data_IF_557710679347
#
_entry.id   IF_557710679347
#
_cell.length_a   1.000
_cell.length_b   1.000
_cell.length_c   1.000
_cell.angle_alpha   90.00
_cell.angle_beta   90.00
_cell.angle_gamma   90.00
#
_symmetry.space_group_name_H-M   'P 1'
#
loop_
_entity.id
_entity.type
_entity.pdbx_description
1 polymer ?
#
# COMPACT_ATOMS: atom_id res chain seq x y z
N UNK A 1 -45.70 56.70 -6.87
CA UNK A 1 -46.31 55.85 -5.79
C UNK A 1 -45.50 54.55 -6.16
N UNK A 2 -43.23 54.52 -5.22
CA UNK A 2 -42.75 53.48 -4.97
C UNK A 2 -42.76 53.07 -3.15
N UNK A 3 -42.99 51.77 -3.15
CA UNK A 3 -42.89 51.52 -1.77
C UNK A 3 -41.32 51.13 -1.44
N UNK A 4 -40.56 51.92 -0.58
CA UNK A 4 -39.32 51.41 -0.58
C UNK A 4 -39.62 50.28 0.59
N UNK A 5 -39.38 49.03 0.48
CA UNK A 5 -38.79 47.86 1.12
C UNK A 5 -37.81 48.32 2.20
N UNK A 6 -37.50 48.40 3.37
CA UNK A 6 -36.04 48.59 3.93
C UNK A 6 -35.72 47.52 3.86
N UNK A 7 -34.22 47.68 3.69
CA UNK A 7 -33.05 46.90 3.57
C UNK A 7 -32.98 46.10 4.46
N UNK A 8 -33.49 46.55 5.86
CA UNK A 8 -33.44 45.83 7.44
C UNK A 8 -34.07 45.00 7.57
N UNK A 9 -34.94 44.64 6.55
CA UNK A 9 -35.78 42.93 7.44
C UNK A 9 -35.37 41.95 6.06
N UNK A 10 -34.57 42.21 5.20
CA UNK A 10 -34.20 41.23 4.64
C UNK A 10 -32.92 40.58 5.28
N UNK A 11 -32.29 41.16 5.78
CA UNK A 11 -30.72 41.04 6.56
C UNK A 11 -31.07 40.40 7.70
N UNK A 12 -32.33 40.23 8.60
CA UNK A 12 -33.04 39.26 9.85
C UNK A 12 -33.26 38.30 9.46
N UNK A 13 -34.20 37.80 8.60
CA UNK A 13 -34.04 36.56 7.26
C UNK A 13 -32.93 35.55 7.02
N UNK A 14 -31.97 36.38 6.88
CA UNK A 14 -31.04 35.58 6.22
C UNK A 14 -30.11 35.52 7.34
N UNK A 15 -29.89 35.64 8.62
CA UNK A 15 -29.45 35.45 9.86
C UNK A 15 -29.73 34.23 10.56
N UNK A 16 -31.09 34.19 10.51
CA UNK A 16 -32.24 33.15 11.25
C UNK A 16 -31.71 31.91 10.27
N UNK A 17 -31.88 32.03 9.09
CA UNK A 17 -31.72 30.50 8.19
C UNK A 17 -30.31 29.98 8.53
N UNK A 18 -30.05 30.78 8.84
CA UNK A 18 -28.50 30.22 8.76
C UNK A 18 -28.03 29.37 10.58
N UNK A 19 -28.91 29.99 11.28
CA UNK A 19 -28.62 29.43 12.38
C UNK A 19 -30.13 28.22 12.51
N UNK A 20 -30.79 27.75 12.02
CA UNK A 20 -31.21 26.21 11.96
C UNK A 20 -30.79 25.78 10.84
N UNK A 21 -29.87 25.91 10.07
CA UNK A 21 -29.50 24.88 8.96
C UNK A 21 -27.98 24.43 9.75
N UNK A 22 -27.34 25.07 11.23
CA UNK A 22 -25.82 25.23 11.48
C UNK A 22 -25.83 23.82 12.21
N UNK A 23 -26.66 23.21 12.45
CA UNK A 23 -26.83 22.11 14.07
C UNK A 23 -26.87 20.99 13.77
N UNK A 24 -26.86 20.24 12.45
CA UNK A 24 -26.83 19.26 12.06
C UNK A 24 -25.19 18.88 11.36
N UNK A 25 -24.30 19.20 12.48
CA UNK A 25 -23.21 18.65 12.62
C UNK A 25 -22.93 17.39 13.10
N UNK A 26 -23.28 16.54 12.62
CA UNK A 26 -22.79 15.40 12.82
C UNK A 26 -21.59 15.09 12.93
N UNK A 27 -21.23 15.53 14.69
CA UNK A 27 -19.60 14.93 14.62
C UNK A 27 -19.56 13.41 13.82
N UNK A 28 -18.39 13.27 12.46
CA UNK A 28 -17.72 12.59 12.57
C UNK A 28 -16.54 12.20 13.23
N UNK A 29 -17.48 11.66 14.51
CA UNK A 29 -16.84 10.43 15.58
C UNK A 29 -15.62 9.64 14.67
N UNK A 30 -14.50 9.97 14.42
CA UNK A 30 -13.48 9.02 13.74
C UNK A 30 -13.72 7.53 14.17
N UNK A 31 -14.15 6.48 12.68
CA UNK A 31 -14.33 5.50 13.42
C UNK A 31 -13.55 5.17 14.37
N UNK A 32 -13.60 4.22 15.40
CA UNK A 32 -12.41 3.79 16.35
C UNK A 32 -11.79 2.61 15.34
N UNK A 33 -10.64 1.99 15.10
CA UNK A 33 -10.01 1.31 14.62
C UNK A 33 -10.14 0.13 15.59
N UNK A 34 -10.81 -0.95 14.86
CA UNK A 34 -10.45 -2.12 15.45
C UNK A 34 -9.18 -2.57 16.01
N UNK A 35 -9.88 -3.50 17.06
CA UNK A 35 -8.11 -3.90 17.77
C UNK A 35 -7.13 -4.52 17.42
N UNK A 36 -7.70 -6.08 16.20
CA UNK A 36 -7.06 -6.41 15.25
C UNK A 36 -6.91 -5.67 13.76
N UNK A 37 -6.98 -4.41 13.48
CA UNK A 37 -6.39 -3.62 12.17
C UNK A 37 -5.33 -2.86 13.55
N UNK A 38 -5.40 -2.41 14.28
CA UNK A 38 -4.68 -1.08 15.29
C UNK A 38 -3.27 -2.40 15.75
N UNK A 39 -3.17 -3.68 15.83
CA UNK A 39 -2.06 -4.48 16.15
C UNK A 39 -1.21 -4.67 14.69
N UNK A 40 -2.03 -4.73 14.04
CA UNK A 40 -1.18 -4.80 12.09
C UNK A 40 -0.45 -3.52 11.76
N UNK A 41 -0.88 -2.32 11.82
CA UNK A 41 -0.86 -1.02 12.03
C UNK A 41 0.44 -0.36 12.97
N UNK A 42 0.48 -0.92 14.02
CA UNK A 42 1.38 -1.30 15.05
C UNK A 42 2.38 -1.68 14.83
N UNK A 43 1.96 -3.32 14.16
CA UNK A 43 3.11 -3.99 13.84
C UNK A 43 4.21 -3.69 12.65
N UNK A 44 3.56 -2.71 11.77
CA UNK A 44 3.80 -1.97 10.51
C UNK A 44 4.55 -0.96 10.73
N UNK A 45 4.49 -0.42 11.57
CA UNK A 45 4.86 0.87 12.24
C UNK A 45 6.34 0.60 13.32
N UNK A 46 6.72 -0.33 13.48
CA UNK A 46 7.60 -0.87 14.69
C UNK A 46 8.52 -0.13 13.53
N UNK A 47 9.87 0.00 14.21
CA UNK A 47 11.10 1.02 13.53
C UNK A 47 11.67 -0.11 12.66
N UNK A 48 12.45 -1.22 13.39
CA UNK A 48 12.48 -2.19 12.73
C UNK A 48 12.01 -2.99 11.15
N UNK A 49 10.38 -2.90 11.23
CA UNK A 49 10.10 -3.51 10.47
C UNK A 49 9.88 -2.34 9.15
N UNK A 50 10.29 -0.83 9.74
CA UNK A 50 10.35 -0.21 8.74
C UNK A 50 11.38 -0.10 7.80
N UNK A 51 12.51 0.08 8.81
CA UNK A 51 13.77 -0.22 8.23
C UNK A 51 13.79 -1.23 7.49
N UNK A 52 13.41 -2.66 7.60
CA UNK A 52 13.85 -3.89 6.81
C UNK A 52 12.91 -3.84 5.56
N UNK A 53 11.35 -3.56 5.61
CA UNK A 53 11.05 -3.22 4.10
C UNK A 53 11.43 -1.71 3.60
N UNK A 54 11.72 -0.69 4.16
CA UNK A 54 12.88 0.25 3.43
C UNK A 54 14.08 -0.29 2.52
N UNK A 55 14.85 -1.23 3.07
CA UNK A 55 15.97 -1.74 2.39
C UNK A 55 15.46 -2.71 1.45
N UNK A 56 14.57 -3.24 1.71
CA UNK A 56 14.08 -4.18 0.31
C UNK A 56 13.76 -3.54 -0.84
N UNK A 57 12.58 -2.13 -0.53
CA UNK A 57 12.29 -1.37 -1.36
C UNK A 57 13.65 -0.74 -2.25
N UNK A 58 14.78 0.17 -1.34
CA UNK A 58 16.00 0.32 -1.74
C UNK A 58 16.57 -0.46 -2.97
N UNK A 59 16.68 -1.88 -2.29
CA UNK A 59 17.50 -2.79 -2.76
C UNK A 59 16.86 -3.12 -4.36
N UNK A 60 15.34 -3.23 -4.23
CA UNK A 60 14.29 -3.18 -5.69
C UNK A 60 14.93 -2.05 -6.72
N UNK A 61 14.85 -0.80 -5.59
CA UNK A 61 14.86 0.36 -6.93
C UNK A 61 15.99 -0.09 -7.47
N UNK A 62 17.14 -0.19 -7.05
CA UNK A 62 18.62 -0.12 -7.00
C UNK A 62 18.93 -1.40 -8.30
N UNK A 63 17.76 -2.48 -8.12
CA UNK A 63 18.58 -3.65 -9.11
C UNK A 63 17.52 -3.45 -10.50
N UNK A 64 16.39 -2.15 -10.91
CA UNK A 64 15.80 -1.91 -11.82
C UNK A 64 15.38 -3.12 -12.85
N UNK A 65 14.99 -4.05 -12.87
CA UNK A 65 15.13 -4.90 -13.62
C UNK A 65 13.68 -4.87 -14.23
N UNK A 66 13.60 -5.27 -15.66
CA UNK A 66 12.94 -5.30 -16.64
C UNK A 66 11.60 -6.68 -16.46
N UNK A 67 10.68 -6.12 -17.29
CA UNK A 67 8.96 -7.00 -17.21
C UNK A 67 10.06 -8.60 -17.64
N UNK A 68 9.75 -9.59 -17.02
CA UNK A 68 10.05 -10.50 -17.41
C UNK A 68 10.96 -11.09 -16.71
N UNK A 69 12.32 -10.01 -16.42
CA UNK A 69 13.94 -10.17 -16.24
C UNK A 69 14.01 -10.21 -15.03
N UNK A 70 13.28 -10.00 -14.11
CA UNK A 70 12.98 -9.39 -12.77
C UNK A 70 13.96 -10.51 -11.52
N UNK A 71 14.86 -11.37 -11.86
CA UNK A 71 15.15 -12.56 -10.91
C UNK A 71 15.73 -12.10 -9.58
N UNK A 72 16.48 -11.00 -8.96
CA UNK A 72 16.58 -10.85 -7.99
C UNK A 72 15.66 -10.00 -7.49
N UNK A 73 14.36 -9.09 -7.86
CA UNK A 73 13.61 -8.50 -7.35
C UNK A 73 12.59 -9.38 -6.55
N UNK A 74 12.20 -10.72 -7.42
CA UNK A 74 11.55 -11.53 -7.94
C UNK A 74 12.26 -12.69 -6.19
N UNK A 75 13.08 -13.15 -6.65
CA UNK A 75 14.18 -13.99 -5.98
C UNK A 75 13.87 -13.16 -3.92
N UNK A 76 14.26 -11.86 -4.10
CA UNK A 76 14.23 -10.98 -2.47
C UNK A 76 12.91 -10.97 -2.16
N UNK A 77 12.14 -10.83 -2.53
CA UNK A 77 10.31 -10.57 -2.12
C UNK A 77 9.93 -12.50 -1.47
N UNK A 78 10.02 -13.21 -2.51
CA UNK A 78 9.85 -14.79 -2.22
C UNK A 78 10.67 -15.30 -1.03
N UNK A 79 11.64 -15.24 -1.00
CA UNK A 79 12.93 -15.34 -0.21
C UNK A 79 12.23 -14.58 1.19
N UNK A 80 11.95 -13.28 1.46
CA UNK A 80 11.33 -12.75 2.17
C UNK A 80 10.23 -13.52 2.99
N UNK A 81 8.90 -13.52 2.33
CA UNK A 81 8.10 -14.64 2.26
C UNK A 81 7.98 -15.86 2.55
N UNK A 82 9.34 -16.59 2.03
CA UNK A 82 9.46 -17.84 2.62
C UNK A 82 10.09 -18.01 4.46
N UNK A 83 10.68 -16.54 4.24
CA UNK A 83 11.26 -16.47 6.11
C UNK A 83 10.40 -16.32 6.75
N UNK A 84 8.75 -15.23 6.58
CA UNK A 84 8.04 -15.05 7.60
C UNK A 84 7.35 -16.40 7.66
N UNK A 85 7.31 -17.63 6.78
CA UNK A 85 6.77 -18.69 6.35
C UNK A 85 5.75 -19.41 6.19
N UNK A 86 5.55 -18.43 4.97
CA UNK A 86 4.71 -18.89 3.76
C UNK A 86 5.01 -20.10 3.10
N UNK A 87 4.55 -20.76 2.49
CA UNK A 87 4.98 -21.82 1.39
C UNK A 87 4.91 -20.93 0.58
N UNK A 88 5.52 -21.35 -0.47
CA UNK A 88 6.45 -20.34 -1.71
C UNK A 88 6.57 -21.18 -3.12
N UNK A 89 5.56 -21.03 -4.04
CA UNK A 89 5.47 -21.90 -5.24
C UNK A 89 6.34 -21.32 -6.02
N UNK A 90 7.50 -21.28 -6.95
CA UNK A 90 8.59 -20.39 -8.07
C UNK A 90 7.67 -20.89 -9.38
N UNK A 91 8.54 -20.05 -10.20
CA UNK A 91 8.32 -20.40 -11.54
C UNK A 91 7.08 -20.70 -12.39
N UNK A 92 5.97 -20.23 -12.04
CA UNK A 92 4.59 -20.73 -12.40
C UNK A 92 4.54 -20.33 -13.71
N UNK A 93 3.14 -20.77 -14.12
CA UNK A 93 3.16 -20.30 -15.60
C UNK A 93 4.02 -20.15 -16.67
N UNK A 94 5.54 -20.81 -16.47
CA UNK A 94 6.15 -20.37 -17.52
C UNK A 94 7.31 -20.03 -17.06
N UNK A 95 6.99 -18.39 -16.29
CA UNK A 95 7.74 -17.40 -15.86
C UNK A 95 9.04 -17.50 -14.86
N UNK A 96 9.77 -17.50 -15.42
CA UNK A 96 11.10 -17.98 -14.04
C UNK A 96 10.72 -17.07 -12.66
N UNK A 97 10.15 -15.98 -12.94
CA UNK A 97 10.38 -14.72 -12.15
C UNK A 97 9.10 -14.94 -11.11
N UNK A 98 7.86 -15.65 -11.76
CA UNK A 98 6.38 -15.61 -11.10
C UNK A 98 6.92 -16.81 -10.21
N UNK A 99 6.04 -15.97 -8.65
CA UNK A 99 6.51 -16.44 -7.90
C UNK A 99 4.71 -16.34 -6.94
N UNK A 100 3.91 -17.55 -6.23
CA UNK A 100 2.78 -17.54 -5.66
C UNK A 100 3.36 -18.21 -3.63
N UNK A 101 3.30 -16.81 -2.77
CA UNK A 101 3.34 -17.45 -1.59
C UNK A 101 1.89 -17.82 -0.75
N UNK A 102 1.85 -18.83 0.08
CA UNK A 102 0.45 -18.41 0.64
C UNK A 102 0.88 -19.32 1.87
N UNK A 103 -0.32 -18.98 2.65
CA UNK A 103 -0.51 -19.04 4.77
C UNK A 103 -1.73 -18.97 4.94
N UNK A 104 -2.02 -20.14 5.82
CA UNK A 104 -2.78 -20.01 6.62
C UNK A 104 -3.75 -21.41 5.90
N UNK A 105 -4.90 -21.79 6.01
CA UNK A 105 -6.02 -22.49 5.21
C UNK A 105 -7.05 -22.21 5.65
N UNK A 106 -8.22 -22.93 4.55
CA UNK A 106 -10.08 -22.99 4.97
C UNK A 106 -9.64 -21.17 3.99
N UNK A 107 -11.16 -20.44 4.36
CA UNK A 107 -11.74 -19.71 3.71
C UNK A 107 -11.62 -18.30 4.95
N UNK A 108 -11.78 -17.10 4.13
CA UNK A 108 -11.78 -16.25 2.74
C UNK A 108 -10.29 -16.43 2.62
N UNK A 109 -10.45 -16.85 0.98
CA UNK A 109 -8.78 -16.91 0.06
C UNK A 109 -8.87 -15.15 -0.22
N UNK A 110 -8.19 -14.68 0.29
CA UNK A 110 -7.71 -13.15 0.20
C UNK A 110 -6.09 -13.44 -0.17
N UNK A 111 -5.90 -12.55 -1.58
CA UNK A 111 -4.92 -12.45 -2.20
C UNK A 111 -4.29 -10.93 -2.63
N UNK A 112 -3.04 -10.65 -2.38
CA UNK A 112 -2.49 -10.12 -2.62
C UNK A 112 -1.60 -9.39 -3.94
N UNK A 113 -1.78 -8.62 -4.72
CA UNK A 113 -0.75 -8.48 -5.79
C UNK A 113 0.78 -8.02 -5.75
N UNK A 114 1.63 -8.18 -5.77
CA UNK A 114 3.10 -7.34 -5.79
C UNK A 114 3.72 -7.20 -7.16
N UNK A 115 3.58 -5.98 -7.61
CA UNK A 115 4.73 -5.87 -8.81
C UNK A 115 5.81 -5.35 -8.46
N UNK A 116 6.75 -5.25 -9.05
CA UNK A 116 7.99 -5.25 -9.13
C UNK A 116 8.88 -4.93 -9.91
N UNK A 117 8.60 -4.97 -11.24
CA UNK A 117 9.47 -4.85 -12.46
C UNK A 117 9.65 -3.21 -12.71
N UNK A 118 10.53 -2.97 -13.23
CA UNK A 118 11.16 -1.62 -13.68
C UNK A 118 10.87 -1.10 -15.26
N UNK A 119 10.46 0.07 -15.79
CA UNK A 119 10.03 0.48 -17.35
C UNK A 119 11.54 0.88 -18.15
N UNK A 120 11.39 0.58 -19.12
CA UNK A 120 12.60 0.85 -19.98
C UNK A 120 13.21 2.05 -20.07
N UNK A 121 14.36 2.53 -20.04
CA UNK A 121 15.06 3.91 -20.40
C UNK A 121 14.47 5.26 -19.32
N UNK A 122 14.29 5.02 -18.17
CA UNK A 122 13.48 5.67 -17.16
C UNK A 122 14.26 5.66 -15.86
N UNK A 123 15.72 5.37 -15.81
CA UNK A 123 16.93 5.04 -14.79
C UNK A 123 16.43 6.51 -13.89
N UNK A 124 16.75 6.40 -12.99
CA UNK A 124 16.44 7.83 -12.07
C UNK A 124 17.41 7.91 -10.25
N UNK A 125 17.83 8.51 -10.21
CA UNK A 125 18.67 8.64 -8.81
C UNK A 125 17.52 8.95 -7.48
N UNK A 126 17.33 8.16 -6.71
CA UNK A 126 16.73 8.48 -5.32
C UNK A 126 16.69 9.46 -4.56
N UNK A 127 15.09 10.19 -4.30
CA UNK A 127 15.21 10.58 -3.56
C UNK A 127 15.28 12.54 -4.30
N UNK A 128 15.31 12.16 -5.49
CA UNK A 128 15.41 13.74 -6.41
C UNK A 128 14.20 13.45 -6.97
N UNK A 129 13.21 14.95 -6.92
CA UNK A 129 12.25 14.96 -7.64
C UNK A 129 11.84 15.80 -9.19
N UNK A 130 13.38 15.70 -9.72
CA UNK A 130 13.24 15.74 -11.37
C UNK A 130 14.25 14.76 -11.64
N UNK A 131 14.01 14.77 -13.38
CA UNK A 131 14.75 13.74 -13.94
C UNK A 131 16.16 13.56 -14.17
N UNK A 132 17.06 13.05 -12.88
CA UNK A 132 18.42 12.84 -12.92
C UNK A 132 18.74 11.51 -13.01
N UNK A 133 18.67 10.74 -14.52
CA UNK A 133 19.44 9.28 -14.33
C UNK A 133 20.40 8.84 -13.55
N UNK A 134 20.52 7.93 -13.21
CA UNK A 134 21.78 7.25 -12.32
C UNK A 134 22.54 6.64 -13.78
N UNK A 135 22.30 6.21 -14.52
CA UNK A 135 22.79 5.61 -15.80
C UNK A 135 22.26 6.21 -16.81
N UNK A 136 22.04 6.89 -17.53
CA UNK A 136 21.14 7.10 -19.47
C UNK A 136 20.96 6.17 -19.75
N UNK A 137 19.41 6.26 -20.31
CA UNK A 137 19.01 5.18 -20.83
C UNK A 137 18.42 3.54 -20.46
N UNK A 138 19.36 3.24 -19.17
CA UNK A 138 18.97 2.06 -18.47
C UNK A 138 17.32 2.16 -17.73
N UNK A 139 16.70 1.04 -17.62
CA UNK A 139 15.74 0.87 -16.81
C UNK A 139 15.84 1.55 -15.26
N UNK A 140 14.17 1.91 -14.59
CA UNK A 140 14.19 2.62 -13.27
C UNK A 140 12.77 2.38 -13.33
N UNK A 141 12.36 2.41 -11.88
CA UNK A 141 11.40 2.41 -11.30
C UNK A 141 10.36 3.78 -11.12
N UNK A 142 10.11 4.01 -12.28
CA UNK A 142 9.16 5.40 -12.38
C UNK A 142 7.90 5.54 -12.11
N UNK A 143 6.69 4.01 -12.04
CA UNK A 143 5.63 3.68 -11.25
C UNK A 143 5.79 3.40 -10.40
N UNK A 144 6.86 2.98 -9.39
CA UNK A 144 6.86 2.79 -8.11
C UNK A 144 7.27 1.66 -7.75
N UNK A 145 6.87 0.48 -8.69
CA UNK A 145 6.51 -0.93 -8.31
C UNK A 145 7.76 -1.89 -6.93
N UNK A 146 8.85 -0.75 -7.31
CA UNK A 146 9.72 -1.28 -5.85
C UNK A 146 9.38 -1.10 -4.87
N UNK A 147 8.01 -0.50 -4.59
CA UNK A 147 7.68 -0.18 -2.96
C UNK A 147 6.30 -1.02 -2.89
N UNK A 148 5.84 -1.00 -4.43
CA UNK A 148 4.21 -1.51 -4.20
C UNK A 148 5.02 -3.41 -4.24
N UNK A 149 6.12 -3.93 -4.51
CA UNK A 149 6.16 -5.21 -4.57
C UNK A 149 6.23 -5.33 -2.52
N UNK A 150 7.45 -4.31 -2.16
CA UNK A 150 7.64 -4.44 -0.75
C UNK A 150 6.29 -4.27 0.18
N UNK A 151 5.58 -3.11 -0.07
CA UNK A 151 4.59 -3.20 0.83
C UNK A 151 3.67 -3.96 0.50
N UNK A 152 2.79 -4.89 -0.61
CA UNK A 152 2.48 -6.14 -0.72
C UNK A 152 2.80 -7.15 0.34
N UNK A 153 4.22 -7.46 0.17
CA UNK A 153 4.83 -8.57 0.83
C UNK A 153 4.94 -8.17 2.74
N UNK A 154 5.07 -7.08 3.01
CA UNK A 154 4.79 -6.33 4.22
C UNK A 154 3.24 -6.88 4.98
N UNK A 155 2.36 -6.16 3.92
CA UNK A 155 1.35 -6.49 4.09
C UNK A 155 0.70 -7.91 4.45
N UNK A 156 0.83 -9.06 3.68
CA UNK A 156 0.99 -10.40 3.90
C UNK A 156 1.28 -10.69 5.09
N UNK A 157 2.69 -10.66 5.34
CA UNK A 157 3.16 -10.80 6.76
C UNK A 157 2.49 -10.24 7.85
N UNK A 158 2.16 -8.70 8.07
CA UNK A 158 1.41 -8.27 8.57
C UNK A 158 0.05 -8.76 8.65
N UNK A 159 -0.80 -9.30 7.96
CA UNK A 159 -2.15 -9.98 8.16
C UNK A 159 -1.72 -11.38 8.73
N UNK A 160 -0.67 -12.11 7.95
CA UNK A 160 -0.15 -13.34 8.90
C UNK A 160 0.03 -12.99 10.16
N UNK A 161 0.52 -12.19 10.78
CA UNK A 161 0.54 -11.71 12.41
C UNK A 161 -0.59 -11.94 12.67
N UNK A 162 -1.49 -10.81 12.63
CA UNK A 162 -2.68 -10.86 12.93
C UNK A 162 -3.66 -12.17 12.99
N UNK A 163 -3.79 -13.26 11.90
CA UNK A 163 -3.80 -14.45 12.21
C UNK A 163 -3.72 -15.41 12.97
N UNK A 164 -2.38 -15.28 13.22
CA UNK A 164 -1.70 -16.15 14.34
C UNK A 164 -2.05 -15.62 15.72
N UNK A 165 -2.33 -14.73 15.69
CA UNK A 165 -2.41 -13.74 17.34
C UNK A 165 -4.21 -13.87 17.69
N UNK A 166 -5.09 -14.21 16.61
CA UNK A 166 -6.35 -13.86 16.65
C UNK A 166 -6.99 -15.31 16.72
N UNK A 167 -5.61 -16.07 16.36
CA UNK A 167 -6.71 -17.88 15.67
C UNK A 167 -7.82 -17.48 14.31
N UNK A 168 -7.60 -16.29 13.84
CA UNK A 168 -8.62 -16.22 12.19
C UNK A 168 -8.14 -17.51 11.91
N UNK A 169 -8.90 -18.02 10.84
CA UNK A 169 -9.15 -18.76 9.98
C UNK A 169 -9.28 -17.91 8.73
N UNK A 170 -8.79 -18.63 7.54
CA UNK A 170 -8.12 -17.99 6.33
C UNK A 170 -7.47 -18.32 5.51
N UNK A 171 -6.91 -18.09 3.96
CA UNK A 171 -5.80 -18.22 3.46
C UNK A 171 -5.04 -16.62 2.94
N UNK A 172 -4.09 -16.41 3.08
CA UNK A 172 -3.62 -15.27 2.76
C UNK A 172 -2.65 -16.12 1.33
N UNK A 173 -2.94 -15.42 0.30
CA UNK A 173 -1.92 -15.56 -0.88
C UNK A 173 -0.97 -13.87 -1.17
N UNK A 174 -0.01 -14.25 -2.11
CA UNK A 174 0.68 -13.08 -2.42
C UNK A 174 1.09 -13.73 -4.13
N UNK A 175 0.78 -12.89 -4.86
CA UNK A 175 1.06 -13.07 -5.77
C UNK A 175 1.86 -12.08 -6.49
N UNK A 176 3.62 -12.79 -6.94
CA UNK A 176 4.50 -11.75 -7.49
C UNK A 176 5.21 -12.76 -8.75
#
# INVERSE_FOLDING_TARGET
MRIKASKKSFLFITIVAILIFGLSGQSLAAKKIPKEKRFVLDWLSQPQVVEKFGKISDSIWSYAELGLQEFKSSKLLADTLEQAGFKVERGLAGMPTCFVASYGSGKPVIAILGEFDALPMISQKGGVPKQDPLVKGAPGHGCGHNTMGTAGTAAAIAVKQALDKYGFQGTIKFFG
#
